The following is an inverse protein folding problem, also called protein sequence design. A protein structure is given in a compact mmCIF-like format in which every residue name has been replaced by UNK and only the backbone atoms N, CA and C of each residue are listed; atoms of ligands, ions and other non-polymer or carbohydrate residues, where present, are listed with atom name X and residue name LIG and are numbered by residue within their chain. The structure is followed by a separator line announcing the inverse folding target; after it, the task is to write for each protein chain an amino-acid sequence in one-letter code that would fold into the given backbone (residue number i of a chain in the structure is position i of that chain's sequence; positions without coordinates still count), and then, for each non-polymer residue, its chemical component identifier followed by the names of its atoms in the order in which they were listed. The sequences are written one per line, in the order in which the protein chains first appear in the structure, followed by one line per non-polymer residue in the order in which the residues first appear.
data_IF_917454253173
#
_entry.id   IF_917454253173
#
_cell.length_a   1.000
_cell.length_b   1.000
_cell.length_c   1.000
_cell.angle_alpha   90.00
_cell.angle_beta   90.00
_cell.angle_gamma   90.00
#
_symmetry.space_group_name_H-M   'P 1'
#
loop_
_entity.id
_entity.type
_entity.pdbx_description
1 polymer ?
#
# COMPACT_ATOMS: atom_id res chain seq x y z
N UNK A 1 -2.83 -29.32 -6.65
CA UNK A 1 -2.08 -28.24 -5.95
C UNK A 1 -2.81 -27.49 -6.06
N UNK A 2 -3.53 -26.71 -5.12
CA UNK A 2 -4.29 -25.30 -5.55
C UNK A 2 -3.07 -24.25 -5.62
N UNK A 3 -3.46 -23.76 -6.82
CA UNK A 3 -2.53 -22.46 -6.92
C UNK A 3 -3.21 -21.56 -6.43
N UNK A 4 -2.65 -21.17 -5.10
CA UNK A 4 -3.24 -20.21 -4.58
C UNK A 4 -2.79 -18.95 -4.72
N UNK A 5 -3.44 -18.17 -5.65
CA UNK A 5 -2.78 -16.72 -6.17
C UNK A 5 -2.32 -16.09 -5.04
N UNK A 6 -1.07 -15.44 -4.64
CA UNK A 6 -0.89 -14.61 -4.08
C UNK A 6 -1.11 -12.96 -4.25
N UNK A 7 -2.18 -12.56 -3.17
CA UNK A 7 -2.99 -11.51 -2.62
C UNK A 7 -1.34 -10.62 -2.63
N UNK A 8 -1.62 -9.58 -3.38
CA UNK A 8 -0.59 -8.03 -3.69
C UNK A 8 -1.66 -7.21 -2.97
N UNK A 9 -0.76 -6.51 -2.00
CA UNK A 9 -1.40 -5.48 -0.96
C UNK A 9 -0.25 -4.05 -1.32
N UNK A 10 -1.27 -3.05 -1.80
CA UNK A 10 -0.35 -2.20 -2.62
C UNK A 10 -0.38 -1.39 -1.02
N UNK A 11 0.81 -0.42 -1.17
CA UNK A 11 0.78 0.61 0.22
C UNK A 11 2.00 1.56 -0.64
N UNK A 12 2.10 2.84 0.17
CA UNK A 12 2.97 3.84 0.38
C UNK A 12 4.80 2.93 0.75
N UNK A 13 5.42 3.63 0.57
CA UNK A 13 6.94 3.27 0.87
C UNK A 13 7.64 3.84 2.19
N UNK A 14 6.53 5.00 3.06
CA UNK A 14 6.92 5.62 4.27
C UNK A 14 6.77 4.31 4.93
N UNK A 15 7.80 4.92 6.60
CA UNK A 15 7.91 3.71 7.57
C UNK A 15 6.33 3.30 8.21
N UNK A 16 5.68 4.34 8.55
CA UNK A 16 3.91 4.50 9.03
C UNK A 16 3.28 3.53 7.85
N UNK A 17 3.20 4.10 6.44
CA UNK A 17 2.30 3.17 5.51
C UNK A 17 3.04 2.14 5.34
N UNK A 18 3.94 1.26 5.68
CA UNK A 18 4.78 0.00 5.83
C UNK A 18 4.09 -0.53 6.96
N UNK A 19 4.03 -0.20 8.11
CA UNK A 19 3.80 -0.22 9.45
C UNK A 19 2.14 -0.35 9.54
N UNK A 20 1.54 0.69 8.91
CA UNK A 20 0.00 0.44 8.79
C UNK A 20 -0.66 -1.00 8.39
N UNK A 21 0.15 -1.42 6.75
CA UNK A 21 -0.05 -2.04 5.54
C UNK A 21 0.57 -3.75 6.81
N UNK A 22 1.67 -3.65 7.40
CA UNK A 22 1.52 -5.10 8.09
C UNK A 22 1.22 -5.28 8.81
N UNK A 23 0.37 -4.73 9.78
CA UNK A 23 -1.04 -4.21 11.09
C UNK A 23 -2.14 -4.85 10.61
N UNK A 24 -2.43 -4.67 9.17
CA UNK A 24 -3.42 -5.22 8.38
C UNK A 24 -3.12 -6.82 8.03
N UNK A 25 -2.64 -7.14 7.27
CA UNK A 25 -1.49 -8.27 6.95
C UNK A 25 -1.56 -9.05 7.98
N UNK A 26 -1.07 -8.64 9.31
CA UNK A 26 -1.00 -9.35 10.47
C UNK A 26 -2.16 -9.87 10.87
N UNK A 27 -3.34 -9.12 10.93
CA UNK A 27 -4.86 -9.64 11.34
C UNK A 27 -5.57 -10.50 9.77
N UNK A 28 -5.20 -10.60 9.00
CA UNK A 28 -5.81 -10.81 7.75
C UNK A 28 -4.97 -12.70 7.88
N UNK A 29 -3.63 -12.47 8.11
CA UNK A 29 -3.21 -13.96 8.08
C UNK A 29 -3.77 -14.93 9.41
N UNK A 30 -4.78 -13.81 10.74
CA UNK A 30 -5.00 -15.07 12.03
C UNK A 30 -6.35 -15.71 11.04
N UNK A 31 -6.97 -14.84 9.71
CA UNK A 31 -8.38 -15.37 9.31
C UNK A 31 -8.69 -16.03 8.53
N UNK A 32 -7.07 -16.13 7.43
CA UNK A 32 -6.85 -17.09 6.49
C UNK A 32 -5.14 -16.96 6.42
N UNK A 33 -5.19 -18.41 7.32
CA UNK A 33 -4.05 -18.57 7.38
C UNK A 33 -3.56 -19.45 5.91
N UNK A 34 -4.13 -19.75 5.17
CA UNK A 34 -3.40 -20.54 3.84
C UNK A 34 -3.28 -19.26 2.84
N UNK A 35 -3.67 -18.35 3.27
CA UNK A 35 -3.30 -17.08 1.72
C UNK A 35 -1.72 -16.21 2.16
N UNK A 36 -1.30 -16.21 1.19
CA UNK A 36 0.02 -15.47 1.15
C UNK A 36 -0.14 -14.29 0.75
N UNK A 37 0.12 -13.03 1.34
CA UNK A 37 0.06 -11.71 1.18
C UNK A 37 1.34 -10.99 0.73
N UNK A 38 1.71 -10.12 -0.19
CA UNK A 38 2.88 -9.62 -0.83
C UNK A 38 2.47 -8.03 -0.70
N UNK A 39 3.74 -7.18 -0.07
CA UNK A 39 3.45 -5.83 0.07
C UNK A 39 4.02 -5.33 -1.55
N UNK A 40 3.22 -4.52 -2.06
CA UNK A 40 4.05 -3.92 -3.66
C UNK A 40 3.82 -2.87 -2.69
N UNK A 41 5.13 -1.97 -3.21
CA UNK A 41 5.16 -0.56 -2.26
C UNK A 41 5.03 0.18 -3.96
N UNK A 42 4.32 1.52 -3.85
CA UNK A 42 3.86 2.46 -4.54
C UNK A 42 4.51 3.30 -4.40
N UNK A 43 5.07 4.49 -5.06
CA UNK A 43 5.99 5.85 -5.27
C UNK A 43 4.33 6.58 -5.72
N UNK A 44 4.32 7.48 -4.67
CA UNK A 44 2.53 8.51 -5.07
C UNK A 44 3.29 9.60 -5.83
N UNK A 45 2.62 10.83 -6.12
CA UNK A 45 3.10 12.04 -6.57
C UNK A 45 3.35 12.86 -5.75
N UNK A 46 3.08 12.75 -4.28
CA UNK A 46 2.98 13.12 -2.64
C UNK A 46 4.00 12.68 -2.03
N UNK A 47 4.73 11.57 -2.66
CA UNK A 47 6.26 11.14 -2.00
C UNK A 47 6.97 11.74 -2.68
N UNK A 48 7.19 12.06 -3.93
CA UNK A 48 7.97 13.14 -5.01
C UNK A 48 7.83 14.02 -4.72
N UNK A 49 6.79 14.90 -4.47
CA UNK A 49 6.45 16.24 -4.30
C UNK A 49 6.53 16.54 -3.03
N UNK A 50 8.06 16.55 -1.86
CA UNK A 50 8.04 17.39 -1.04
C UNK A 50 8.25 18.88 -0.55
N UNK A 51 8.05 19.51 -1.51
CA UNK A 51 8.60 20.98 -1.24
C UNK A 51 7.12 21.48 -1.55
N UNK A 52 6.12 21.35 -2.07
CA UNK A 52 4.66 22.09 -2.41
C UNK A 52 4.28 21.54 -1.49
N UNK A 53 3.35 23.27 -0.65
CA UNK A 53 2.76 23.30 -0.04
C UNK A 53 1.27 21.94 0.08
N UNK A 54 0.76 21.30 0.80
CA UNK A 54 -0.33 20.18 1.14
C UNK A 54 -1.83 20.59 -0.43
N UNK A 55 -2.02 21.97 -0.19
CA UNK A 55 -2.95 22.22 -0.76
C UNK A 55 -2.54 22.77 -2.05
N UNK A 56 -1.22 22.73 -2.50
CA UNK A 56 -1.05 23.14 -3.74
C UNK A 56 -1.10 22.16 -4.52
N UNK A 57 -0.93 20.79 -3.58
CA UNK A 57 -0.66 19.48 -4.71
C UNK A 57 -1.92 18.70 -4.99
N UNK A 58 -2.96 19.11 -4.76
CA UNK A 58 -4.46 18.51 -5.13
C UNK A 58 -4.74 17.71 -5.03
N UNK A 59 -5.72 17.06 -5.31
CA UNK A 59 -6.27 16.37 -4.83
C UNK A 59 -5.77 14.36 -5.15
N UNK A 60 -6.11 13.81 -4.02
CA UNK A 60 -5.39 12.46 -4.33
C UNK A 60 -3.83 11.56 -4.66
N UNK A 61 -3.14 13.06 -4.01
CA UNK A 61 -1.70 12.73 -4.44
C UNK A 61 -0.98 11.60 -4.15
N UNK A 62 -1.86 11.02 -2.48
CA UNK A 62 -1.07 9.91 -1.83
C UNK A 62 -1.82 8.68 -2.20
N UNK A 63 -2.81 8.41 -3.26
CA UNK A 63 -3.54 7.26 -3.48
C UNK A 63 -3.77 6.73 -4.76
N UNK A 64 -4.10 8.15 -5.79
CA UNK A 64 -3.80 8.26 -7.27
C UNK A 64 -3.25 6.75 -7.67
N UNK A 65 -1.98 6.55 -7.61
CA UNK A 65 -1.32 5.73 -8.08
C UNK A 65 -1.27 4.31 -7.36
N UNK A 66 -1.98 3.72 -6.25
CA UNK A 66 -2.54 3.03 -5.55
C UNK A 66 -3.46 2.81 -6.02
N UNK A 67 -4.44 3.24 -6.80
CA UNK A 67 -5.90 3.11 -7.23
C UNK A 67 -5.71 2.53 -9.24
N UNK A 68 -4.53 2.90 -9.23
CA UNK A 68 -4.14 2.59 -11.19
C UNK A 68 -3.24 1.05 -10.56
N UNK A 69 -3.06 0.48 -9.48
CA UNK A 69 -2.59 -0.90 -9.81
C UNK A 69 -3.81 -1.89 -10.05
#
# INVERSE_FOLDING_TARGET
MVSSKVIKVGSRGSNLALYQTNHVIGRLRQIYPDREFEVVTVRTQGDINTESSLEGMGLGVFVNEIERL
#
